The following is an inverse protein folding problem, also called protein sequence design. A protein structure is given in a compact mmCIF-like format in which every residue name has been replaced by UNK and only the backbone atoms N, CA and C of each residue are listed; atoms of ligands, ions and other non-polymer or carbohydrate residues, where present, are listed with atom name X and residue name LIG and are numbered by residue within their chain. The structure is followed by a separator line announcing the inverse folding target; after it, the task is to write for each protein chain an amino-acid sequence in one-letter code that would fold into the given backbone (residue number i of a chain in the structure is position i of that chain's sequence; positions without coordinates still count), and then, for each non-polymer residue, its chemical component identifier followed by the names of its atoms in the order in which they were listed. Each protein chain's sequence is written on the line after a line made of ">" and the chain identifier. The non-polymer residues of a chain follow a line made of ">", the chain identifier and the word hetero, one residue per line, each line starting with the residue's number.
data_IF_249990114495
#
_entry.id   IF_249990114495
#
_cell.length_a   1.000
_cell.length_b   1.000
_cell.length_c   1.000
_cell.angle_alpha   90.00
_cell.angle_beta   90.00
_cell.angle_gamma   90.00
#
_symmetry.space_group_name_H-M   'P 1'
#
loop_
_entity.id
_entity.type
_entity.pdbx_description
1 polymer ?
#
# COMPACT_ATOMS: atom_id res chain seq x y z
N UNK A 1 -12.67 11.24 24.15
CA UNK A 1 -12.43 12.53 23.35
C UNK A 1 -13.49 12.51 22.46
N UNK A 2 -13.98 13.85 21.96
CA UNK A 2 -15.00 14.00 21.08
C UNK A 2 -14.24 14.33 19.81
N UNK A 3 -15.32 14.56 18.49
CA UNK A 3 -14.89 14.78 17.57
C UNK A 3 -15.75 16.15 16.99
N UNK A 4 -14.53 17.08 17.03
CA UNK A 4 -15.08 18.30 16.47
C UNK A 4 -14.89 18.92 15.51
N UNK A 5 -14.49 18.67 14.60
CA UNK A 5 -14.32 18.41 12.88
C UNK A 5 -14.16 17.20 12.48
N UNK A 6 -14.04 17.11 11.09
CA UNK A 6 -13.66 16.59 9.97
C UNK A 6 -13.61 17.53 8.78
N UNK A 7 -12.44 17.43 8.27
CA UNK A 7 -12.15 18.34 6.64
C UNK A 7 -11.48 17.27 5.83
N UNK A 8 -11.95 17.01 4.92
CA UNK A 8 -11.17 16.57 3.59
C UNK A 8 -9.94 17.44 3.17
N UNK A 9 -8.67 16.63 2.28
CA UNK A 9 -7.83 17.80 1.80
C UNK A 9 -7.16 17.01 0.86
N UNK A 10 -6.30 18.04 -0.08
CA UNK A 10 -5.60 16.74 -1.29
C UNK A 10 -4.42 17.70 -1.37
N UNK A 11 -3.51 17.20 -1.43
CA UNK A 11 -1.85 17.24 -1.86
C UNK A 11 -1.37 16.83 -2.89
N UNK A 12 -0.95 17.54 -4.36
CA UNK A 12 -0.50 16.89 -5.23
C UNK A 12 1.27 16.94 -5.34
N UNK A 13 1.76 15.84 -4.89
CA UNK A 13 2.93 16.04 -4.75
C UNK A 13 3.27 15.53 -6.58
N UNK A 14 4.55 16.31 -6.93
CA UNK A 14 5.31 16.18 -8.13
C UNK A 14 6.21 15.13 -7.89
N UNK A 15 6.21 14.10 -8.64
CA UNK A 15 7.45 13.45 -9.12
C UNK A 15 8.45 14.04 -10.30
N UNK A 16 9.52 14.13 -9.41
CA UNK A 16 10.95 14.45 -10.22
C UNK A 16 11.63 13.66 -10.14
N UNK A 17 12.30 13.71 -10.99
CA UNK A 17 14.04 13.25 -12.07
C UNK A 17 14.19 11.77 -12.75
N UNK A 18 12.89 11.44 -12.58
CA UNK A 18 12.32 10.12 -13.86
C UNK A 18 11.08 10.32 -13.63
N UNK A 19 10.73 9.71 -15.13
CA UNK A 19 9.47 9.61 -15.27
C UNK A 19 8.86 7.97 -14.44
N UNK A 20 8.20 7.91 -14.11
CA UNK A 20 7.63 6.57 -13.61
C UNK A 20 6.09 6.04 -14.68
N UNK A 21 6.43 4.66 -14.86
CA UNK A 21 5.40 3.88 -15.58
C UNK A 21 5.06 2.51 -15.32
N UNK A 22 4.30 1.79 -15.08
CA UNK A 22 4.06 0.84 -15.07
C UNK A 22 3.13 0.10 -16.00
N UNK A 23 3.00 -0.85 -16.38
CA UNK A 23 2.34 -1.83 -17.07
C UNK A 23 0.97 -1.06 -17.85
N UNK A 24 0.16 -0.18 -16.76
CA UNK A 24 -1.30 0.10 -16.97
C UNK A 24 -1.24 1.65 -16.60
N UNK A 25 -0.95 2.85 -16.36
CA UNK A 25 -0.34 3.90 -16.12
C UNK A 25 0.62 4.58 -16.01
N UNK A 26 1.02 5.92 -16.47
CA UNK A 26 2.20 6.77 -15.89
C UNK A 26 1.75 7.60 -15.22
N UNK A 27 2.55 8.22 -14.18
CA UNK A 27 2.54 8.69 -13.01
C UNK A 27 3.47 10.57 -12.81
N UNK A 28 2.88 11.58 -13.34
CA UNK A 28 3.37 12.59 -13.02
C UNK A 28 3.88 12.99 -11.47
N UNK A 29 2.32 13.51 -10.83
CA UNK A 29 2.20 13.39 -9.48
C UNK A 29 1.69 12.68 -8.73
N UNK A 30 2.14 12.10 -7.53
CA UNK A 30 1.55 11.68 -6.53
C UNK A 30 0.20 12.27 -5.89
N UNK A 31 -1.36 11.97 -6.22
CA UNK A 31 -2.28 12.21 -5.57
C UNK A 31 -2.52 11.54 -4.15
N UNK A 32 -2.07 12.79 -2.85
CA UNK A 32 -2.27 12.64 -1.38
C UNK A 32 -4.01 12.62 -0.98
N UNK A 33 -5.05 12.12 -1.07
CA UNK A 33 -6.58 12.88 -1.00
C UNK A 33 -6.72 12.26 0.89
N UNK A 34 -6.82 13.07 1.76
CA UNK A 34 -7.11 13.28 3.32
C UNK A 34 -8.07 13.62 3.74
N UNK A 35 -7.96 12.91 4.97
CA UNK A 35 -9.08 13.39 6.19
C UNK A 35 -8.46 13.84 7.15
N UNK A 36 -8.65 15.31 7.91
CA UNK A 36 -8.16 15.82 8.82
C UNK A 36 -9.09 15.93 9.64
N UNK A 37 -8.86 15.10 11.08
CA UNK A 37 -10.00 14.71 12.19
C UNK A 37 -9.50 15.53 13.42
N UNK A 38 -9.96 16.97 14.17
CA UNK A 38 -9.99 17.65 15.01
C UNK A 38 -10.69 16.80 16.22
N UNK A 39 -10.17 16.96 17.78
CA UNK A 39 -10.69 16.32 18.93
C UNK A 39 -10.89 17.45 19.52
N UNK A 40 -12.10 17.40 20.73
CA UNK A 40 -12.43 18.59 21.36
C UNK A 40 -11.01 19.65 22.17
N UNK A 41 -9.71 18.48 21.92
CA UNK A 41 -8.67 18.81 23.48
C UNK A 41 -7.68 19.61 22.19
N UNK A 42 -7.81 19.95 20.89
CA UNK A 42 -6.71 20.17 19.77
C UNK A 42 -6.19 19.75 18.96
N UNK A 43 -6.28 17.86 19.57
CA UNK A 43 -5.87 16.92 18.71
C UNK A 43 -5.92 16.80 17.42
N UNK A 44 -5.18 16.20 16.35
CA UNK A 44 -5.11 16.54 15.40
C UNK A 44 -4.50 15.17 14.39
N UNK A 45 -5.69 14.12 14.16
CA UNK A 45 -5.09 12.78 13.64
C UNK A 45 -5.63 13.48 11.97
N UNK A 46 -4.44 12.43 11.04
CA UNK A 46 -4.34 12.86 9.34
C UNK A 46 -4.60 11.26 8.88
N UNK A 47 -4.97 11.12 7.81
CA UNK A 47 -5.23 9.71 7.26
C UNK A 47 -5.45 10.25 5.54
N UNK A 48 -4.25 9.02 5.24
CA UNK A 48 -4.80 9.76 3.27
C UNK A 48 -5.12 8.47 2.88
N UNK A 49 -5.32 8.72 1.79
CA UNK A 49 -5.47 7.60 0.66
C UNK A 49 -5.16 7.90 -0.88
N UNK A 50 -4.78 7.13 -2.22
CA UNK A 50 -4.61 8.26 -3.07
C UNK A 50 -5.41 7.52 -4.53
N UNK A 51 -5.13 8.01 -5.53
CA UNK A 51 -5.66 7.63 -7.04
C UNK A 51 -4.77 7.49 -7.68
N UNK A 52 -3.22 7.56 -7.33
CA UNK A 52 -2.23 7.60 -8.03
C UNK A 52 -1.92 8.34 -8.90
N UNK A 53 -2.36 8.33 -9.86
CA UNK A 53 -2.39 8.99 -11.48
C UNK A 53 -3.71 9.20 -12.09
N UNK A 54 -4.44 8.94 -11.37
CA UNK A 54 -5.76 9.93 -12.03
C UNK A 54 -6.41 11.07 -10.67
N UNK A 55 -5.46 12.20 -11.24
CA UNK A 55 -6.03 13.26 -10.15
C UNK A 55 -7.19 14.02 -9.73
N UNK A 56 -7.88 13.75 -10.91
CA UNK A 56 -9.45 14.32 -11.24
C UNK A 56 -10.39 13.55 -10.31
N UNK A 57 -10.17 12.28 -9.88
CA UNK A 57 -10.80 11.54 -8.92
C UNK A 57 -10.47 11.97 -7.56
N UNK A 58 -9.78 12.39 -6.89
CA UNK A 58 -9.23 13.55 -5.66
C UNK A 58 -10.46 14.04 -5.18
N UNK A 59 -11.38 14.97 -6.39
CA UNK A 59 -12.04 15.60 -5.69
C UNK A 59 -13.46 14.77 -5.32
N UNK A 60 -13.67 13.28 -6.37
CA UNK A 60 -14.80 12.26 -5.57
C UNK A 60 -14.52 12.16 -4.56
N UNK A 61 -13.05 11.80 -4.11
CA UNK A 61 -12.63 10.82 -2.65
C UNK A 61 -13.26 12.04 -1.58
N UNK A 62 -12.42 13.34 -1.78
CA UNK A 62 -13.17 14.50 -0.93
C UNK A 62 -14.91 14.63 -0.78
N UNK A 63 -15.33 14.76 -2.02
CA UNK A 63 -16.57 15.14 -1.76
C UNK A 63 -17.49 13.74 -1.20
N UNK A 64 -16.98 12.29 -1.27
CA UNK A 64 -17.23 11.30 -0.25
C UNK A 64 -17.26 11.97 1.03
N UNK A 65 -15.90 12.16 1.57
CA UNK A 65 -15.58 12.52 2.98
C UNK A 65 -16.66 13.31 3.49
N UNK A 66 -16.51 14.55 2.90
CA UNK A 66 -17.76 15.81 3.74
C UNK A 66 -18.80 15.53 3.63
N UNK A 67 -19.32 15.09 2.63
CA UNK A 67 -20.91 14.38 2.43
C UNK A 67 -20.98 13.57 2.95
N UNK A 68 -21.10 12.11 3.03
CA UNK A 68 -21.28 10.81 3.45
C UNK A 68 -20.63 10.67 4.69
N UNK A 69 -18.92 10.99 4.74
CA UNK A 69 -18.44 10.57 6.14
C UNK A 69 -18.85 11.54 7.52
N UNK A 70 -18.24 12.41 7.13
CA UNK A 70 -17.77 13.65 8.30
C UNK A 70 -19.17 14.02 8.89
N UNK A 71 -20.42 13.89 8.83
CA UNK A 71 -21.93 14.12 9.24
C UNK A 71 -21.49 13.13 10.13
N UNK A 72 -21.34 11.89 9.99
CA UNK A 72 -21.42 11.09 11.37
C UNK A 72 -20.58 10.91 12.19
N UNK A 73 -19.53 11.70 11.97
CA UNK A 73 -18.14 11.50 13.17
C UNK A 73 -18.55 12.66 14.15
N UNK A 74 -18.73 13.98 13.32
CA UNK A 74 -18.84 14.94 14.45
C UNK A 74 -19.54 14.44 15.81
N UNK A 75 -19.26 14.74 16.83
CA UNK A 75 -19.84 14.90 18.53
C UNK A 75 -19.60 13.07 18.82
N UNK A 76 -19.12 12.60 17.99
CA UNK A 76 -18.69 11.08 18.14
C UNK A 76 -17.36 10.56 19.19
N UNK A 77 -17.12 9.35 20.07
CA UNK A 77 -15.89 9.35 20.57
C UNK A 77 -15.13 8.88 19.66
N UNK A 78 -13.30 9.47 19.14
CA UNK A 78 -12.99 9.54 18.72
C UNK A 78 -12.04 8.03 18.85
N UNK A 79 -12.06 7.84 20.41
CA UNK A 79 -11.12 6.70 20.58
C UNK A 79 -12.17 5.17 20.13
N UNK A 80 -13.21 4.91 19.99
CA UNK A 80 -13.82 3.71 19.59
C UNK A 80 -13.88 3.87 18.29
N UNK A 81 -12.60 3.62 17.93
CA UNK A 81 -12.16 3.22 15.87
C UNK A 81 -12.80 2.44 15.30
N UNK A 82 -13.20 0.90 16.23
CA UNK A 82 -14.02 -0.09 15.65
C UNK A 82 -15.36 -0.01 15.44
N UNK A 83 -15.69 0.86 16.22
CA UNK A 83 -17.05 0.74 16.34
C UNK A 83 -17.75 2.15 15.36
N UNK A 84 -17.06 3.13 15.37
CA UNK A 84 -17.08 4.06 13.55
C UNK A 84 -16.77 3.44 12.27
N UNK A 85 -15.69 2.89 12.49
CA UNK A 85 -15.55 2.22 11.34
C UNK A 85 -17.32 1.09 10.66
N UNK A 86 -17.43 0.34 11.97
CA UNK A 86 -18.81 -0.37 11.33
C UNK A 86 -19.78 0.35 11.21
N UNK A 87 -20.14 1.87 11.86
CA UNK A 87 -20.94 3.00 11.66
C UNK A 87 -20.66 2.88 10.37
N UNK A 88 -19.58 3.86 9.71
CA UNK A 88 -19.10 4.06 8.29
C UNK A 88 -19.63 3.34 7.27
N UNK A 89 -19.22 2.38 7.50
CA UNK A 89 -19.44 0.92 6.40
C UNK A 89 -21.30 0.61 5.90
N UNK A 90 -21.85 0.58 7.24
CA UNK A 90 -22.93 0.24 7.35
C UNK A 90 -24.15 1.67 6.63
N UNK A 91 -23.74 2.78 6.51
CA UNK A 91 -23.80 4.40 5.80
C UNK A 91 -24.36 3.78 4.61
N UNK A 92 -26.07 4.27 3.49
CA UNK A 92 -26.55 4.11 2.47
C UNK A 92 -25.27 4.30 1.72
N UNK A 93 -25.00 5.47 1.68
CA UNK A 93 -23.54 5.69 0.57
C UNK A 93 -22.57 4.68 0.26
N UNK A 94 -22.01 3.91 1.38
CA UNK A 94 -20.92 2.94 0.92
C UNK A 94 -21.72 1.69 0.79
N UNK A 95 -22.90 1.51 1.97
CA UNK A 95 -23.81 0.00 1.89
C UNK A 95 -24.22 -0.53 0.15
N UNK A 96 -24.73 0.97 -0.22
CA UNK A 96 -25.75 0.46 -1.51
C UNK A 96 -25.11 1.45 -2.60
N UNK A 97 -24.14 2.42 -2.62
CA UNK A 97 -23.71 3.24 -3.92
C UNK A 97 -22.74 2.55 -4.07
N UNK A 98 -21.94 1.99 -3.18
CA UNK A 98 -20.09 1.59 -3.23
C UNK A 98 -19.59 1.23 -2.09
N UNK A 99 -19.32 -0.29 -2.29
CA UNK A 99 -18.49 -0.84 -1.31
C UNK A 99 -17.24 -1.22 -1.49
N UNK A 100 -16.88 -0.44 -2.97
CA UNK A 100 -15.07 -0.69 -3.39
C UNK A 100 -15.09 0.82 -4.37
N UNK A 101 -13.49 0.81 -4.44
CA UNK A 101 -13.20 2.25 -5.28
C UNK A 101 -13.66 3.23 -4.16
N UNK A 102 -14.17 4.29 -5.30
CA UNK A 102 -14.14 5.66 -4.39
C UNK A 102 -14.78 6.09 -2.54
N UNK A 103 -15.70 5.20 -2.75
CA UNK A 103 -16.50 4.92 -1.19
C UNK A 103 -15.03 4.24 -0.38
N UNK A 104 -14.54 3.47 -0.66
CA UNK A 104 -14.22 2.63 0.14
C UNK A 104 -12.44 3.30 0.80
N UNK A 105 -12.08 3.97 -0.40
CA UNK A 105 -10.83 4.91 -0.60
C UNK A 105 -11.05 6.25 0.25
N UNK A 106 -12.08 7.20 -0.03
CA UNK A 106 -12.64 7.82 1.28
C UNK A 106 -12.55 7.28 2.51
N UNK A 107 -13.35 6.03 3.23
CA UNK A 107 -13.27 5.43 4.33
C UNK A 107 -12.25 5.13 4.80
N UNK A 108 -11.41 4.87 4.10
CA UNK A 108 -9.47 4.54 4.28
C UNK A 108 -8.65 6.04 4.86
N UNK A 109 -9.04 6.56 4.06
CA UNK A 109 -8.51 8.11 4.92
C UNK A 109 -9.00 8.60 6.20
N UNK A 110 -10.12 7.83 6.53
CA UNK A 110 -10.91 8.37 7.50
C UNK A 110 -10.33 7.26 8.75
N UNK A 111 -10.50 6.52 7.90
CA UNK A 111 -10.32 5.28 9.28
C UNK A 111 -8.90 5.26 9.93
N UNK A 112 -7.96 5.46 9.08
CA UNK A 112 -6.22 6.09 9.22
C UNK A 112 -6.31 7.57 10.44
N UNK A 113 -7.19 7.95 10.08
CA UNK A 113 -6.43 9.51 10.88
C UNK A 113 -7.63 9.48 12.08
N UNK A 114 -8.73 8.54 12.24
CA UNK A 114 -9.10 8.34 13.44
C UNK A 114 -7.86 7.00 14.35
N UNK A 115 -7.09 6.57 13.63
CA UNK A 115 -5.92 5.01 14.13
C UNK A 115 -4.90 6.67 14.76
N UNK A 116 -4.86 7.61 13.83
CA UNK A 116 -4.16 8.77 13.98
C UNK A 116 -3.91 9.29 15.11
N UNK A 117 -5.31 9.89 15.40
CA UNK A 117 -6.10 10.55 16.30
C UNK A 117 -5.92 10.45 17.20
N UNK A 118 -6.29 8.92 17.21
CA UNK A 118 -6.26 7.98 18.94
C UNK A 118 -5.14 7.37 19.31
N UNK A 119 -3.65 7.25 18.50
CA UNK A 119 -2.43 7.19 19.02
C UNK A 119 -1.72 8.26 19.47
N UNK A 120 -1.63 9.61 19.20
CA UNK A 120 -1.60 10.63 19.03
C UNK A 120 -2.07 10.68 20.63
N UNK A 121 -3.53 10.84 20.81
CA UNK A 121 -4.26 11.09 22.26
C UNK A 121 -3.83 10.10 23.57
N UNK A 122 -3.36 8.69 23.11
CA UNK A 122 -2.64 8.10 23.86
C UNK A 122 -1.30 7.80 24.26
N UNK A 123 -0.52 9.56 23.44
CA UNK A 123 0.90 9.81 23.33
C UNK A 123 1.50 8.02 23.48
N UNK A 124 1.47 7.75 21.57
CA UNK A 124 2.02 6.49 21.44
C UNK A 124 1.75 5.92 20.11
N UNK A 125 2.86 5.23 19.51
CA UNK A 125 3.05 5.55 18.23
C UNK A 125 1.81 4.66 17.65
N UNK A 126 1.75 4.12 16.40
CA UNK A 126 0.64 3.53 16.29
C UNK A 126 0.91 1.56 16.48
N UNK A 127 2.30 1.77 16.18
CA UNK A 127 2.68 -0.24 16.27
C UNK A 127 2.74 -0.65 17.81
N UNK A 128 2.52 0.41 18.52
CA UNK A 128 2.61 0.04 19.92
C UNK A 128 1.06 0.19 20.50
N UNK A 129 0.26 1.44 20.15
CA UNK A 129 -0.94 1.38 20.52
C UNK A 129 -1.79 -0.33 19.70
N UNK A 130 -1.20 -1.30 18.85
CA UNK A 130 -1.51 -2.22 18.41
C UNK A 130 -0.75 -3.31 18.78
N UNK A 131 -0.04 -3.20 20.23
CA UNK A 131 -0.20 -4.05 21.28
C UNK A 131 1.59 -4.49 21.10
N UNK A 132 2.58 -3.39 20.75
CA UNK A 132 3.85 -3.47 20.42
C UNK A 132 4.46 -3.94 19.51
N UNK A 133 5.87 -4.20 19.76
CA UNK A 133 6.98 -4.76 18.49
C UNK A 133 7.38 -6.35 18.42
N UNK A 134 6.61 -6.95 17.62
CA UNK A 134 6.68 -8.37 17.76
C UNK A 134 8.48 -8.50 16.60
N UNK A 135 9.20 -7.28 16.48
CA UNK A 135 10.19 -7.48 15.83
C UNK A 135 11.18 -5.97 16.06
N UNK A 136 12.77 -6.49 16.07
CA UNK A 136 13.12 -5.04 16.10
C UNK A 136 13.27 -4.44 14.31
N UNK A 137 13.35 -5.34 13.82
CA UNK A 137 13.61 -4.72 11.96
C UNK A 137 12.55 -5.26 11.17
N UNK A 138 12.55 -4.48 9.89
CA UNK A 138 11.29 -5.02 9.05
C UNK A 138 12.42 -4.46 7.78
N UNK A 139 12.71 -5.87 7.37
CA UNK A 139 13.15 -5.67 5.93
C UNK A 139 12.62 -5.40 4.67
N UNK A 140 13.09 -4.45 3.82
CA UNK A 140 12.63 -3.22 3.01
C UNK A 140 13.23 -4.23 1.55
N UNK A 141 11.84 -4.03 0.32
CA UNK A 141 12.40 -4.63 -0.83
C UNK A 141 12.30 -3.17 -1.44
N UNK A 142 13.45 -2.85 -2.71
CA UNK A 142 13.24 -1.91 -3.53
C UNK A 142 12.17 -2.21 -3.93
N UNK A 143 11.36 -1.56 -5.08
CA UNK A 143 10.76 -1.25 -5.92
C UNK A 143 10.71 0.36 -6.86
N UNK A 144 11.29 1.43 -6.32
CA UNK A 144 11.72 2.22 -6.98
C UNK A 144 12.66 2.70 -7.78
N UNK A 145 13.37 1.46 -7.77
CA UNK A 145 14.31 1.06 -9.22
C UNK A 145 13.87 -0.03 -10.39
N UNK A 146 12.31 -0.08 -9.73
CA UNK A 146 12.23 -1.12 -11.05
C UNK A 146 11.27 -1.14 -11.91
N UNK A 147 11.14 0.50 -12.42
CA UNK A 147 9.50 0.58 -13.24
C UNK A 147 9.72 0.62 -14.74
N UNK A 148 8.65 0.17 -15.10
CA UNK A 148 8.79 -0.35 -16.69
C UNK A 148 9.50 0.67 -17.47
N UNK A 149 9.45 1.95 -17.57
CA UNK A 149 9.64 2.74 -18.32
C UNK A 149 11.14 3.18 -18.08
N UNK A 150 11.74 2.81 -17.11
CA UNK A 150 13.56 2.78 -17.47
C UNK A 150 13.85 2.17 -18.51
N UNK A 151 15.21 2.72 -18.75
CA UNK A 151 15.75 1.82 -19.83
C UNK A 151 16.80 1.04 -19.21
N UNK A 152 16.96 -0.31 -19.87
CA UNK A 152 17.85 -1.39 -18.95
C UNK A 152 19.02 -0.91 -18.18
N UNK A 153 19.75 0.14 -19.01
CA UNK A 153 21.37 0.39 -18.11
C UNK A 153 20.89 1.50 -17.23
N UNK A 154 19.60 2.08 -17.00
CA UNK A 154 18.90 2.38 -15.54
C UNK A 154 18.17 1.35 -14.81
N UNK A 155 17.79 0.67 -14.99
CA UNK A 155 17.32 -0.84 -14.05
C UNK A 155 18.22 -0.97 -13.58
N UNK A 156 19.19 -1.52 -14.11
CA UNK A 156 20.60 -2.44 -14.00
C UNK A 156 21.59 -1.62 -13.01
N UNK A 157 21.76 -0.18 -13.28
CA UNK A 157 22.34 0.90 -12.67
C UNK A 157 21.88 0.78 -11.19
N UNK A 158 20.23 0.75 -10.89
CA UNK A 158 19.23 1.60 -10.23
C UNK A 158 19.71 -0.02 -9.04
N UNK A 159 19.33 -1.27 -9.40
CA UNK A 159 19.41 -2.29 -9.12
C UNK A 159 20.93 -3.15 -8.23
N UNK A 160 21.71 -2.52 -9.17
CA UNK A 160 23.09 -2.34 -8.16
C UNK A 160 23.30 -1.55 -6.99
N UNK A 161 22.35 -0.32 -7.68
CA UNK A 161 22.52 0.65 -6.15
C UNK A 161 22.02 0.79 -5.17
N UNK A 162 20.77 -0.30 -5.67
CA UNK A 162 20.37 -0.94 -4.04
C UNK A 162 20.63 -1.79 -3.50
N UNK A 163 21.15 -2.48 -4.02
CA UNK A 163 22.45 -4.00 -3.13
C UNK A 163 23.49 -3.01 -2.28
N UNK A 164 24.16 -2.31 -3.25
CA UNK A 164 25.06 -1.53 -2.30
C UNK A 164 24.98 -0.60 -1.65
N UNK A 165 23.34 0.03 -1.38
CA UNK A 165 22.51 0.38 -0.24
C UNK A 165 21.73 -0.63 0.76
N UNK A 166 22.29 -2.23 0.66
CA UNK A 166 21.73 -2.76 1.72
C UNK A 166 20.23 -3.87 1.76
N UNK A 167 19.94 -3.08 0.43
CA UNK A 167 18.71 -3.67 0.05
C UNK A 167 19.03 -5.30 -0.39
N UNK A 168 17.87 -6.09 0.11
CA UNK A 168 18.54 -7.66 0.24
C UNK A 168 16.79 -8.41 -0.50
N UNK A 169 16.11 -6.99 -1.23
CA UNK A 169 14.94 -7.59 -2.39
C UNK A 169 14.80 -6.52 -2.92
N UNK A 170 14.58 -6.96 -3.95
CA UNK A 170 14.17 -6.05 -5.14
C UNK A 170 12.74 -6.46 -5.79
N UNK A 171 11.76 -5.35 -6.38
CA UNK A 171 11.01 -5.69 -7.12
C UNK A 171 10.99 -4.74 -8.37
N UNK A 172 11.16 -5.92 -9.75
CA UNK A 172 10.46 -4.58 -11.13
C UNK A 172 9.10 -5.14 -11.53
N UNK A 173 8.70 -4.26 -12.40
CA UNK A 173 7.55 -3.92 -13.30
C UNK A 173 7.75 -4.60 -14.65
N UNK A 174 6.79 -5.70 -14.72
CA UNK A 174 6.94 -6.34 -16.45
C UNK A 174 5.86 -6.28 -16.52
N UNK A 175 5.20 -6.39 -18.00
CA UNK A 175 3.92 -6.31 -18.36
C UNK A 175 3.78 -5.74 -19.72
N UNK A 176 5.07 -5.70 -20.39
CA UNK A 176 5.03 -5.26 -21.69
C UNK A 176 4.81 -6.19 -23.30
N UNK A 177 5.99 -7.24 -23.13
CA UNK A 177 5.84 -8.70 -23.67
C UNK A 177 6.59 -9.88 -22.98
N UNK A 178 5.94 -10.80 -23.43
CA UNK A 178 6.72 -11.93 -22.59
C UNK A 178 8.18 -11.99 -22.76
N UNK A 179 8.76 -12.18 -23.93
CA UNK A 179 9.63 -12.15 -24.47
C UNK A 179 10.76 -10.62 -23.95
N UNK A 180 10.36 -9.78 -23.89
CA UNK A 180 10.87 -8.53 -23.63
C UNK A 180 11.19 -8.46 -21.58
N UNK A 181 10.39 -8.88 -20.88
CA UNK A 181 10.21 -8.95 -19.69
C UNK A 181 11.13 -9.91 -19.62
N UNK A 182 10.86 -11.38 -19.73
CA UNK A 182 12.05 -12.03 -19.47
C UNK A 182 13.71 -11.30 -19.61
N UNK A 183 13.67 -11.33 -20.76
CA UNK A 183 15.14 -10.39 -20.97
C UNK A 183 15.54 -9.54 -20.06
N UNK A 184 14.47 -8.31 -19.60
CA UNK A 184 15.09 -7.40 -18.28
C UNK A 184 15.22 -8.59 -16.94
N UNK A 185 13.95 -9.48 -16.67
CA UNK A 185 14.51 -9.95 -15.29
C UNK A 185 15.56 -11.07 -15.63
N UNK A 186 16.37 -11.43 -16.54
CA UNK A 186 17.86 -12.56 -16.43
C UNK A 186 18.73 -11.41 -16.87
N UNK A 187 18.74 -10.16 -17.22
CA UNK A 187 19.80 -9.40 -16.86
C UNK A 187 19.28 -8.79 -15.54
N UNK A 188 18.48 -8.04 -14.84
CA UNK A 188 18.41 -7.90 -12.97
C UNK A 188 19.17 -8.97 -12.41
N UNK A 189 18.70 -10.43 -12.57
CA UNK A 189 19.20 -11.22 -12.02
C UNK A 189 20.50 -11.55 -12.14
N UNK A 190 21.59 -11.40 -13.37
CA UNK A 190 22.87 -11.28 -13.56
C UNK A 190 23.48 -10.34 -12.36
N UNK A 191 22.53 -8.87 -12.38
CA UNK A 191 23.50 -8.46 -11.83
C UNK A 191 23.38 -8.01 -10.13
N UNK A 192 22.30 -8.69 -10.02
CA UNK A 192 22.69 -8.91 -8.69
C UNK A 192 22.68 -9.82 -7.91
N UNK A 193 23.31 -10.78 -8.53
CA UNK A 193 23.71 -12.33 -8.00
C UNK A 193 22.48 -13.01 -7.44
N UNK A 194 22.37 -14.34 -6.54
CA UNK A 194 21.60 -15.00 -6.16
C UNK A 194 21.33 -14.84 -5.25
N UNK A 195 21.37 -14.17 -4.29
CA UNK A 195 21.43 -14.03 -2.86
C UNK A 195 20.29 -12.89 -2.38
N UNK A 196 19.97 -12.09 -3.73
CA UNK A 196 18.75 -10.63 -3.69
C UNK A 196 17.46 -11.31 -3.81
N UNK A 197 16.85 -11.43 -3.15
CA UNK A 197 15.42 -11.79 -3.54
C UNK A 197 14.78 -10.74 -4.47
N UNK A 198 14.55 -11.38 -5.66
CA UNK A 198 13.84 -10.70 -6.94
C UNK A 198 12.53 -10.93 -7.00
N UNK A 199 11.49 -10.09 -6.84
CA UNK A 199 10.28 -10.01 -7.23
C UNK A 199 9.67 -9.33 -8.27
N UNK A 200 8.53 -9.97 -9.04
CA UNK A 200 8.33 -9.19 -10.28
C UNK A 200 6.93 -9.11 -10.20
N UNK A 201 6.65 -7.86 -10.78
CA UNK A 201 4.74 -7.11 -10.65
C UNK A 201 3.98 -7.07 -11.98
N UNK A 202 3.27 -7.88 -12.20
CA UNK A 202 2.05 -7.35 -13.81
C UNK A 202 1.11 -6.33 -13.65
N UNK A 203 1.01 -5.84 -12.39
CA UNK A 203 -0.47 -4.78 -12.31
C UNK A 203 -1.32 -5.66 -13.14
N UNK A 204 -1.86 -6.24 -13.60
CA UNK A 204 -2.82 -7.41 -13.94
C UNK A 204 -2.93 -7.31 -15.19
N UNK A 205 -1.95 -7.51 -16.38
CA UNK A 205 -1.82 -6.96 -17.52
C UNK A 205 -1.89 -7.98 -18.59
N UNK A 206 -1.76 -9.51 -18.29
CA UNK A 206 -1.71 -10.43 -18.95
C UNK A 206 -2.44 -11.36 -18.83
N UNK A 207 -2.65 -11.88 -19.76
CA UNK A 207 -4.14 -12.83 -19.56
C UNK A 207 -3.36 -14.76 -18.65
N UNK A 208 -4.13 -15.80 -18.72
CA UNK A 208 -3.88 -16.80 -18.53
C UNK A 208 -2.54 -17.37 -19.19
N UNK A 209 -2.37 -17.46 -20.44
CA UNK A 209 -1.51 -18.42 -21.48
C UNK A 209 -0.44 -17.28 -21.50
N UNK A 210 -0.17 -15.88 -21.61
CA UNK A 210 0.73 -15.11 -21.22
C UNK A 210 1.28 -15.44 -20.29
N UNK A 211 1.01 -15.46 -19.31
CA UNK A 211 1.53 -15.81 -17.46
C UNK A 211 2.15 -17.11 -17.31
N UNK A 212 1.66 -18.50 -18.14
CA UNK A 212 1.94 -19.71 -17.82
C UNK A 212 3.03 -19.86 -18.78
N UNK A 213 2.97 -18.99 -19.98
CA UNK A 213 4.78 -18.58 -20.98
C UNK A 213 5.59 -18.42 -19.87
N UNK A 214 5.52 -17.27 -19.54
CA UNK A 214 6.56 -16.10 -19.04
C UNK A 214 6.75 -17.16 -17.35
N UNK A 215 5.74 -17.83 -16.88
CA UNK A 215 6.68 -18.63 -15.33
C UNK A 215 7.40 -19.92 -15.91
N UNK A 216 6.92 -19.98 -17.02
CA UNK A 216 7.72 -21.87 -17.63
C UNK A 216 9.53 -21.15 -17.86
N UNK A 217 9.19 -19.56 -18.65
CA UNK A 217 10.62 -19.51 -18.90
C UNK A 217 11.12 -18.40 -18.01
N UNK A 218 10.58 -18.12 -17.21
CA UNK A 218 11.37 -17.11 -15.72
C UNK A 218 11.51 -18.21 -14.55
N UNK A 219 11.29 -19.85 -14.55
CA UNK A 219 11.48 -20.57 -13.54
C UNK A 219 13.24 -20.65 -12.47
N UNK A 220 14.17 -20.52 -14.06
CA UNK A 220 15.27 -20.27 -14.04
C UNK A 220 15.83 -19.02 -13.13
N UNK A 221 15.19 -18.10 -13.12
CA UNK A 221 15.50 -16.65 -12.84
C UNK A 221 15.05 -16.35 -11.13
N UNK A 222 14.94 -17.68 -10.74
CA UNK A 222 14.54 -17.59 -9.19
C UNK A 222 13.69 -16.60 -8.56
N UNK A 223 12.41 -16.54 -9.13
CA UNK A 223 11.29 -15.15 -8.84
C UNK A 223 11.14 -15.77 -7.39
N UNK A 224 10.71 -14.80 -6.38
CA UNK A 224 10.70 -14.38 -5.06
C UNK A 224 9.21 -14.53 -5.20
N UNK A 225 8.61 -13.74 -5.82
CA UNK A 225 6.75 -13.78 -6.23
C UNK A 225 6.71 -13.00 -7.28
N UNK A 226 5.23 -13.61 -7.64
CA UNK A 226 4.61 -12.86 -9.43
C UNK A 226 3.47 -11.95 -8.43
N UNK A 227 3.41 -10.63 -8.52
CA UNK A 227 2.62 -9.72 -8.08
C UNK A 227 1.25 -9.58 -9.54
N UNK A 228 0.57 -9.67 -9.25
CA UNK A 228 -0.46 -9.71 -9.99
C UNK A 228 -0.23 -9.69 -11.74
N UNK A 229 -0.32 -11.31 -11.92
CA UNK A 229 -0.27 -11.78 -13.13
C UNK A 229 -1.25 -11.56 -13.88
N UNK A 230 -3.01 -11.60 -13.38
CA UNK A 230 -3.64 -11.73 -13.83
C UNK A 230 -4.60 -10.38 -13.28
N UNK A 231 -5.81 -10.28 -13.82
CA UNK A 231 -6.64 -9.12 -13.79
C UNK A 231 -6.83 -9.53 -12.33
N UNK A 232 -7.56 -8.21 -11.62
CA UNK A 232 -7.39 -8.47 -10.36
C UNK A 232 -8.92 -9.41 -9.30
N UNK A 233 -9.98 -9.49 -10.12
CA UNK A 233 -11.25 -10.55 -9.84
C UNK A 233 -10.96 -11.89 -10.28
N UNK A 234 -10.02 -12.16 -11.34
CA UNK A 234 -10.02 -13.32 -11.69
C UNK A 234 -9.18 -14.59 -10.96
N UNK A 235 -9.86 -14.93 -9.51
CA UNK A 235 -9.71 -15.68 -8.50
C UNK A 235 -9.59 -17.03 -9.14
N UNK A 236 -9.98 -17.70 -10.08
CA UNK A 236 -10.32 -18.85 -10.79
C UNK A 236 -8.89 -19.24 -11.50
N UNK A 237 -8.94 -17.89 -12.54
CA UNK A 237 -7.40 -18.03 -13.41
C UNK A 237 -6.13 -18.01 -12.05
N UNK A 238 -6.34 -17.21 -11.15
CA UNK A 238 -5.12 -17.21 -10.13
C UNK A 238 -5.09 -18.52 -9.65
N UNK A 239 -5.83 -19.33 -8.90
CA UNK A 239 -5.78 -20.56 -8.58
C UNK A 239 -4.93 -21.35 -9.68
N UNK A 240 -5.66 -21.43 -11.10
CA UNK A 240 -4.80 -22.48 -12.41
C UNK A 240 -3.78 -22.24 -12.66
N UNK A 241 -3.43 -20.71 -12.78
CA UNK A 241 -1.73 -19.85 -12.61
C UNK A 241 -1.19 -21.00 -11.60
N UNK A 242 -1.30 -20.57 -9.89
CA UNK A 242 -1.09 -21.13 -9.10
C UNK A 242 -0.44 -22.67 -9.18
N UNK A 243 -1.25 -23.50 -9.31
CA UNK A 243 -1.29 -24.78 -9.53
C UNK A 243 -0.29 -25.23 -10.76
N UNK A 244 0.39 -24.24 -11.16
CA UNK A 244 0.78 -24.88 -12.73
C UNK A 244 1.91 -24.34 -12.61
N UNK A 245 2.19 -23.26 -11.83
CA UNK A 245 3.98 -22.33 -11.96
C UNK A 245 4.64 -22.93 -10.44
N UNK A 246 5.57 -22.71 -10.31
CA UNK A 246 6.14 -22.90 -9.02
C UNK A 246 6.81 -21.76 -8.53
N UNK A 247 6.46 -20.15 -9.16
CA UNK A 247 6.88 -19.50 -8.80
C UNK A 247 5.44 -18.62 -7.97
N UNK A 248 5.74 -18.53 -6.63
CA UNK A 248 4.73 -17.72 -5.77
C UNK A 248 4.49 -16.77 -6.26
N UNK A 249 2.70 -16.55 -6.07
CA UNK A 249 1.98 -15.34 -6.16
C UNK A 249 1.65 -14.43 -5.55
N UNK A 250 1.95 -13.01 -5.72
CA UNK A 250 1.64 -12.43 -4.42
C UNK A 250 0.23 -11.38 -5.31
N UNK A 251 -0.84 -10.94 -4.79
CA UNK A 251 -1.85 -9.83 -4.64
C UNK A 251 -2.26 -9.25 -3.82
N UNK A 252 -2.67 -8.19 -3.49
CA UNK A 252 -4.10 -7.81 -2.77
C UNK A 252 -4.14 -6.17 -2.95
N UNK A 253 -3.31 -5.38 -3.62
CA UNK A 253 -3.61 -4.05 -3.32
C UNK A 253 -4.44 -3.73 -4.37
N UNK A 254 -5.35 -4.07 -5.26
CA UNK A 254 -6.70 -3.92 -5.86
C UNK A 254 -8.33 -4.94 -4.88
N UNK A 255 -7.68 -5.30 -3.64
CA UNK A 255 -8.85 -5.86 -3.28
C UNK A 255 -9.15 -5.09 -1.92
N UNK A 256 -10.64 -4.54 -1.90
CA UNK A 256 -11.33 -3.90 -1.52
C UNK A 256 -12.20 -4.74 0.11
N UNK A 257 -11.97 -5.89 0.35
CA UNK A 257 -12.25 -6.23 1.34
C UNK A 257 -11.88 -7.70 1.75
N UNK A 258 -11.76 -8.15 3.30
CA UNK A 258 -11.37 -9.27 3.99
C UNK A 258 -12.03 -10.22 3.21
N UNK A 259 -13.27 -10.77 2.61
CA UNK A 259 -14.73 -11.64 2.25
C UNK A 259 -13.33 -11.66 0.72
N UNK A 260 -13.09 -10.86 0.41
CA UNK A 260 -12.27 -10.93 -1.03
C UNK A 260 -10.60 -11.40 -1.06
N UNK A 261 -9.94 -11.40 0.08
CA UNK A 261 -9.00 -12.26 0.54
C UNK A 261 -9.15 -13.68 1.09
N UNK A 262 -10.54 -13.42 1.41
CA UNK A 262 -11.27 -15.28 2.14
C UNK A 262 -10.91 -15.89 0.93
N UNK A 263 -12.05 -15.45 -0.68
CA UNK A 263 -11.91 -16.20 -1.30
C UNK A 263 -10.44 -16.73 -2.38
N UNK A 264 -9.83 -15.65 -2.73
CA UNK A 264 -8.43 -16.14 -3.17
C UNK A 264 -7.69 -16.90 -2.20
N UNK A 265 -7.83 -16.98 -0.20
CA UNK A 265 -7.50 -18.25 0.33
C UNK A 265 -8.13 -19.44 -0.11
N UNK A 266 -9.40 -19.45 0.01
CA UNK A 266 -10.15 -20.42 -0.39
C UNK A 266 -9.94 -21.55 -1.69
N UNK A 267 -9.67 -20.87 -2.95
CA UNK A 267 -9.24 -21.36 -3.70
C UNK A 267 -7.26 -21.25 -4.08
N UNK A 268 -7.01 -21.48 -2.92
CA UNK A 268 -5.57 -21.77 -3.01
C UNK A 268 -5.06 -21.23 -4.23
N UNK A 269 -5.12 -19.55 -4.49
CA UNK A 269 -5.06 -18.73 -5.29
C UNK A 269 -3.82 -17.98 -5.17
N UNK A 270 -3.15 -17.63 -4.15
CA UNK A 270 -2.43 -16.65 -3.83
C UNK A 270 -1.58 -16.85 -2.70
N UNK A 271 -0.16 -16.82 -2.46
CA UNK A 271 1.03 -17.83 -1.43
C UNK A 271 1.33 -16.03 -0.94
N UNK A 272 1.13 -15.32 -0.95
CA UNK A 272 1.43 -13.93 -0.44
C UNK A 272 0.39 -12.61 -0.66
N UNK A 273 -0.06 -12.44 0.98
CA UNK A 273 -0.81 -11.32 0.92
C UNK A 273 -0.45 -9.70 0.67
N UNK A 274 -0.90 -8.94 -0.14
CA UNK A 274 -0.74 -7.40 -0.34
C UNK A 274 -1.76 -6.61 0.17
N UNK A 275 -2.36 -6.49 1.28
CA UNK A 275 -3.52 -5.86 1.65
C UNK A 275 -2.71 -4.36 1.79
N UNK A 276 -3.44 -3.38 1.34
CA UNK A 276 -2.68 -1.90 1.03
C UNK A 276 -4.29 -1.20 2.17
N UNK A 277 -3.45 -0.13 3.14
CA UNK A 277 -4.60 0.60 3.87
C UNK A 277 -5.32 1.50 3.40
N UNK A 278 -5.28 2.02 2.33
CA UNK A 278 -5.59 3.06 1.32
C UNK A 278 -6.49 2.13 0.61
N UNK A 279 -6.59 1.12 -0.03
CA UNK A 279 -7.37 0.25 -0.61
C UNK A 279 -9.07 -0.08 0.11
N UNK A 280 -8.46 -0.69 1.23
CA UNK A 280 -9.19 -1.24 2.10
C UNK A 280 -10.04 -1.02 3.03
N UNK A 281 -10.39 0.29 3.10
CA UNK A 281 -11.31 1.09 4.16
C UNK A 281 -10.54 1.18 5.63
N UNK A 282 -9.03 0.61 5.26
CA UNK A 282 -8.19 1.64 6.44
C UNK A 282 -7.57 0.57 7.44
N UNK A 283 -7.14 0.91 8.33
CA UNK A 283 -6.08 -0.26 9.06
C UNK A 283 -7.16 -1.24 9.64
N UNK A 284 -7.98 -0.44 10.47
CA UNK A 284 -9.01 -2.02 10.83
C UNK A 284 -9.65 -2.78 10.04
N UNK A 285 -9.49 -2.62 8.51
CA UNK A 285 -10.05 -3.87 7.89
C UNK A 285 -8.51 -4.56 7.23
N UNK A 286 -7.66 -3.81 7.01
CA UNK A 286 -6.25 -4.46 7.37
C UNK A 286 -5.72 -5.14 8.33
N UNK A 287 -6.10 -4.90 9.34
CA UNK A 287 -5.83 -6.16 10.39
C UNK A 287 -6.48 -7.18 10.63
N UNK A 288 -8.07 -7.29 9.37
CA UNK A 288 -8.59 -8.33 9.69
C UNK A 288 -8.00 -9.20 8.64
N UNK A 289 -7.77 -8.94 7.41
CA UNK A 289 -6.74 -9.43 6.59
C UNK A 289 -5.65 -10.16 7.28
N UNK A 290 -4.86 -9.43 7.83
CA UNK A 290 -3.48 -9.73 8.59
C UNK A 290 -3.84 -11.05 9.57
N UNK A 291 -5.10 -10.92 10.39
CA UNK A 291 -5.56 -12.15 11.31
C UNK A 291 -5.66 -13.26 10.47
N UNK A 292 -6.18 -13.08 9.34
CA UNK A 292 -6.99 -14.20 8.18
C UNK A 292 -5.93 -15.07 8.15
N UNK A 293 -4.72 -13.91 7.67
CA UNK A 293 -3.35 -14.60 6.83
C UNK A 293 -2.94 -15.35 7.72
N UNK A 294 -2.53 -14.95 8.89
CA UNK A 294 -1.99 -15.38 10.50
C UNK A 294 -2.79 -16.61 10.19
N UNK A 295 -4.21 -16.93 10.89
CA UNK A 295 -4.90 -18.24 10.83
C UNK A 295 -4.47 -19.59 9.83
N UNK A 296 -4.13 -18.84 8.51
CA UNK A 296 -4.07 -19.44 7.63
C UNK A 296 -2.20 -19.87 6.98
N UNK A 297 -1.81 -19.13 8.06
CA UNK A 297 -0.12 -19.16 8.16
C UNK A 297 0.54 -18.94 6.48
N UNK A 298 -0.28 -18.01 5.99
CA UNK A 298 0.02 -16.80 4.88
C UNK A 298 0.94 -15.72 5.51
N UNK A 299 2.36 -15.27 4.52
CA UNK A 299 2.80 -14.73 4.86
C UNK A 299 2.13 -12.79 4.57
N UNK A 300 1.96 -12.08 4.97
CA UNK A 300 1.50 -10.73 4.42
C UNK A 300 2.87 -9.87 3.98
N UNK A 301 3.15 -9.03 2.89
CA UNK A 301 3.73 -7.78 2.28
C UNK A 301 3.31 -6.59 2.13
N UNK A 302 2.31 -5.91 2.93
CA UNK A 302 1.55 -4.78 2.74
C UNK A 302 2.46 -4.12 1.73
N UNK A 303 1.51 -3.76 0.35
CA UNK A 303 1.46 -3.21 -0.90
C UNK A 303 1.72 -1.63 -0.22
N UNK A 304 2.69 -0.95 -0.21
CA UNK A 304 3.45 0.56 0.46
C UNK A 304 2.55 1.31 -0.66
N UNK A 305 3.09 1.21 -1.84
CA UNK A 305 2.73 2.36 -2.80
C UNK A 305 3.28 3.80 -2.15
N UNK A 306 2.10 4.55 -1.66
CA UNK A 306 2.32 5.90 -1.21
C UNK A 306 2.44 5.90 0.75
N UNK A 307 1.84 4.57 1.28
CA UNK A 307 1.57 4.66 2.31
C UNK A 307 2.48 3.99 3.36
N UNK A 308 3.86 3.99 3.16
CA UNK A 308 4.89 3.06 3.98
C UNK A 308 4.98 3.65 5.40
N UNK A 309 4.32 4.92 5.41
CA UNK A 309 4.22 5.53 6.75
C UNK A 309 3.60 4.89 7.78
N UNK A 310 2.35 4.23 7.53
CA UNK A 310 1.20 3.64 8.02
C UNK A 310 1.67 1.59 8.08
N UNK A 311 1.96 1.42 7.10
CA UNK A 311 2.31 0.23 6.71
C UNK A 311 3.98 -0.14 7.86
N UNK A 312 4.65 0.55 7.98
CA UNK A 312 5.56 -0.18 9.15
C UNK A 312 5.12 -0.46 9.95
N UNK A 313 4.20 0.56 10.61
CA UNK A 313 3.72 -0.20 11.99
C UNK A 313 3.13 -1.20 12.47
N UNK A 314 2.33 -1.68 11.08
CA UNK A 314 1.90 -2.98 10.74
C UNK A 314 3.29 -3.99 10.71
N UNK A 315 3.69 -3.46 10.07
CA UNK A 315 5.03 -4.68 9.74
C UNK A 315 5.71 -5.12 11.40
N UNK A 316 5.54 -3.80 12.21
CA UNK A 316 6.77 -3.70 13.64
C UNK A 316 5.45 -4.78 14.51
N UNK A 317 4.39 -4.48 14.19
CA UNK A 317 3.66 -4.48 15.40
C UNK A 317 2.79 -6.16 14.74
N UNK A 318 3.10 -6.90 13.84
CA UNK A 318 2.28 -7.94 13.58
C UNK A 318 2.82 -9.32 12.67
N UNK A 319 2.86 -10.19 13.20
CA UNK A 319 3.72 -12.00 12.74
C UNK A 319 3.67 -12.20 11.44
N UNK A 320 2.51 -11.78 11.13
CA UNK A 320 2.50 -12.51 9.67
C UNK A 320 3.35 -10.94 8.16
N UNK A 321 3.47 -9.76 8.77
CA UNK A 321 3.93 -8.81 7.81
C UNK A 321 5.31 -9.18 8.05
N UNK A 322 6.23 -9.92 6.72
CA UNK A 322 7.47 -10.34 6.84
C UNK A 322 8.22 -9.08 6.44
N UNK A 323 7.86 -8.70 5.10
CA UNK A 323 8.45 -7.50 4.62
C UNK A 323 7.52 -6.34 4.25
N UNK A 324 8.32 -5.41 3.84
CA UNK A 324 7.76 -3.84 2.92
C UNK A 324 8.18 -3.40 1.99
N UNK A 325 7.45 -2.98 1.03
CA UNK A 325 8.13 -2.18 -0.16
C UNK A 325 8.36 -1.16 0.65
N UNK A 326 9.57 -0.57 -0.14
CA UNK A 326 10.19 0.55 -0.29
C UNK A 326 9.77 1.72 -1.87
N UNK A 327 9.31 2.84 -1.73
CA UNK A 327 9.01 3.52 -2.34
C UNK A 327 8.93 4.98 -2.02
N UNK A 328 9.95 5.53 -1.95
CA UNK A 328 10.49 6.75 -1.12
C UNK A 328 9.67 8.67 -1.46
N UNK A 329 8.41 8.29 -2.69
CA UNK A 329 8.20 9.55 -3.29
C UNK A 329 7.77 11.04 -2.12
N UNK A 330 6.84 10.38 -1.16
CA UNK A 330 6.03 11.33 -0.61
C UNK A 330 7.13 11.62 0.64
N UNK A 331 7.48 10.73 0.78
CA UNK A 331 8.27 10.49 2.20
C UNK A 331 8.47 11.76 3.21
N UNK A 332 9.28 12.43 2.44
CA UNK A 332 9.19 14.19 3.04
C UNK A 332 8.29 15.25 3.32
N UNK A 333 7.44 14.35 2.61
CA UNK A 333 5.70 15.30 3.41
C UNK A 333 5.35 15.13 4.21
N UNK A 334 5.85 14.10 5.30
CA UNK A 334 5.49 13.89 6.25
C UNK A 334 6.43 14.52 7.85
N UNK A 335 5.72 14.83 8.78
CA UNK A 335 7.04 15.15 9.81
C UNK A 335 7.68 14.22 10.51
N UNK A 336 7.29 12.87 10.84
CA UNK A 336 8.21 11.52 10.83
C UNK A 336 8.03 10.94 9.34
N UNK A 337 8.81 11.29 8.91
CA UNK A 337 9.49 10.51 6.98
C UNK A 337 9.98 8.98 7.57
N UNK A 338 9.54 8.51 6.56
CA UNK A 338 9.93 6.60 6.57
C UNK A 338 11.21 7.12 6.55
N UNK A 339 12.36 5.60 7.10
CA UNK A 339 13.16 6.10 7.25
C UNK A 339 13.81 4.36 6.93
N UNK A 340 14.99 4.20 5.52
CA UNK A 340 15.20 2.60 5.85
C UNK A 340 16.79 2.91 5.86
N UNK A 341 17.57 2.41 6.57
CA UNK A 341 19.11 2.30 6.80
C UNK A 341 19.40 0.32 6.38
N UNK A 342 20.45 0.10 5.56
CA UNK A 342 20.79 -0.94 4.96
C UNK A 342 19.81 -1.70 5.22
N UNK A 343 18.94 -1.48 3.90
CA UNK A 343 18.24 -2.22 4.05
C UNK A 343 17.06 -2.42 4.47
N UNK A 344 16.23 -1.83 5.82
CA UNK A 344 15.80 -2.00 6.82
C UNK A 344 15.09 -0.34 7.36
N UNK A 345 13.56 -0.56 7.56
CA UNK A 345 12.90 0.52 7.51
C UNK A 345 13.31 0.39 9.16
N UNK A 346 13.81 1.69 9.83
CA UNK A 346 13.62 2.31 10.98
C UNK A 346 12.34 2.44 11.69
N UNK A 347 12.12 2.21 12.91
CA UNK A 347 11.05 1.76 13.73
C UNK A 347 10.60 3.35 14.44
N UNK A 348 9.04 3.62 14.10
CA UNK A 348 9.19 5.18 14.11
C UNK A 348 8.93 5.28 15.81
N UNK A 349 9.14 6.50 16.04
CA UNK A 349 8.89 7.00 17.52
C UNK A 349 7.98 7.70 17.95
N UNK A 350 7.58 8.90 16.81
CA UNK A 350 6.63 9.67 17.20
C UNK A 350 5.06 8.96 17.89
N UNK A 351 4.72 9.77 18.56
CA UNK A 351 2.75 9.19 18.87
C UNK A 351 2.11 9.29 17.72
N UNK A 352 1.56 8.52 17.34
CA UNK A 352 0.37 8.39 15.64
C UNK A 352 0.75 7.77 14.60
N UNK A 353 0.27 7.76 13.61
CA UNK A 353 0.74 6.94 12.47
C UNK A 353 1.38 7.50 11.40
N UNK A 354 2.77 8.17 11.88
CA UNK A 354 3.16 9.12 10.89
C UNK A 354 2.94 9.45 9.48
N UNK A 355 1.53 10.36 9.85
CA UNK A 355 0.75 10.84 8.32
C UNK A 355 0.44 12.00 8.58
N UNK A 356 1.16 12.62 9.89
CA UNK A 356 1.27 14.27 9.60
C UNK A 356 1.85 15.03 9.06
N UNK A 357 1.13 15.90 7.95
CA UNK A 357 2.28 16.91 6.98
C UNK A 357 2.94 17.56 7.27
N UNK A 358 4.10 17.92 6.88
CA UNK A 358 4.59 18.91 7.28
C UNK A 358 4.41 20.33 6.80
N UNK A 359 4.26 21.66 7.48
CA UNK A 359 3.70 22.48 7.20
C UNK A 359 4.40 23.21 5.64
N UNK A 360 5.42 22.73 5.03
CA UNK A 360 6.16 22.85 4.28
C UNK A 360 5.53 21.95 2.98
N UNK A 361 4.94 21.07 3.13
CA UNK A 361 4.52 19.77 2.03
C UNK A 361 2.97 20.61 2.50
N UNK A 362 2.32 20.93 3.32
CA UNK A 362 0.51 21.63 3.61
C UNK A 362 1.04 23.00 2.51
N UNK A 363 1.90 23.74 2.59
CA UNK A 363 1.74 25.11 1.26
C UNK A 363 2.12 24.83 0.02
N UNK A 364 3.12 23.91 -0.07
CA UNK A 364 3.40 24.09 -1.38
C UNK A 364 2.55 23.48 -2.25
N UNK A 365 2.25 21.90 -1.40
CA UNK A 365 1.31 21.01 -2.62
C UNK A 365 -0.16 20.74 -2.37
N UNK A 366 -0.94 21.60 -1.45
CA UNK A 366 -2.12 21.52 -1.04
C UNK A 366 -3.15 22.26 -2.68
N UNK A 367 -4.05 21.53 -2.49
CA UNK A 367 -4.89 21.73 -3.82
C UNK A 367 -6.51 21.82 -3.56
N UNK A 368 -7.29 22.92 -4.09
CA UNK A 368 -8.94 23.03 -3.61
C UNK A 368 -9.21 21.70 -3.59
N UNK A 369 -10.58 21.26 -2.64
CA UNK A 369 -11.30 20.72 -2.34
C UNK A 369 -12.37 20.78 -3.18
N UNK A 370 -12.82 21.27 -3.83
CA UNK A 370 -14.14 22.32 -4.14
C UNK A 370 -13.74 22.57 -5.41
#
# INVERSE_FOLDING_TARGET
>A
MRIQQVESFILHVPVTGKQIADSTHSISHWGVVGARITGEDGTVGYGFTGTHAHLPSDQLITRCIDTCLAPLLVGENALETERLWWRLARQPALQWVGRAGITTLAHAAVDVALWDLRAKALNMPLWQLLGGAVREEVRAYNTDIGWLSLSDDALLRGAQQAVDEGFTGIKIKVGSTVARDLQRLRAVRRAIGDTITLAIDGNGKWDLNDSLRFCQAAEASDVFWYEEPLWYDAVRAHAQLAHATRIPLALGEQLYSVDAFAEFIAQQAVHWLQPDVTRMAGITEVLRVIELAGAHRLPVAPHAGDMSQVHQHLNFSRTPCAVLEYIPWIRECFEEPIRVVDGHYQRPQQPGASTTPTPQAWERYRRATS
#
